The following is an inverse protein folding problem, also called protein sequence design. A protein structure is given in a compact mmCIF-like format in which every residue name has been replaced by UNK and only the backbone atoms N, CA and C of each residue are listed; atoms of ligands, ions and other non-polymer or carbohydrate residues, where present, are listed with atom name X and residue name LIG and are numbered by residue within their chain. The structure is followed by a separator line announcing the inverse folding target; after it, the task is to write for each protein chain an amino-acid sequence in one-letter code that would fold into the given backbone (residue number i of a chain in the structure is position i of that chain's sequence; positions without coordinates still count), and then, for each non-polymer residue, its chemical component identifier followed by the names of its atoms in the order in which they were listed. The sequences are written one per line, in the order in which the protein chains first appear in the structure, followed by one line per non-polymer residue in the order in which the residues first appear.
data_IF_990024951646
#
_entry.id   IF_990024951646
#
_cell.length_a   1.000
_cell.length_b   1.000
_cell.length_c   1.000
_cell.angle_alpha   90.00
_cell.angle_beta   90.00
_cell.angle_gamma   90.00
#
_symmetry.space_group_name_H-M   'P 1'
#
loop_
_entity.id
_entity.type
_entity.pdbx_description
1 polymer ?
#
# COMPACT_ATOMS: atom_id res chain seq x y z
N UNK A 1 -28.94 12.55 -0.66
CA UNK A 1 -29.79 12.30 -0.85
C UNK A 1 -30.31 11.29 -1.31
N UNK A 2 -29.78 10.65 -3.05
CA UNK A 2 -29.40 9.44 -3.70
C UNK A 2 -29.02 8.18 -2.94
N UNK A 3 -27.81 8.89 -2.32
CA UNK A 3 -27.42 7.57 -1.42
C UNK A 3 -27.80 6.89 -0.65
N UNK A 4 -28.87 7.74 0.23
CA UNK A 4 -29.21 6.73 1.52
C UNK A 4 -30.36 6.24 0.69
N UNK A 5 -31.07 6.87 -0.41
CA UNK A 5 -32.40 6.13 -0.93
C UNK A 5 -31.62 4.74 -1.58
N UNK A 6 -30.70 4.93 -2.02
CA UNK A 6 -30.03 3.56 -3.38
C UNK A 6 -29.54 2.42 -1.68
N UNK A 7 -28.97 3.29 -0.35
CA UNK A 7 -28.78 2.15 0.35
C UNK A 7 -29.51 1.53 1.46
N UNK A 8 -31.16 2.37 1.20
CA UNK A 8 -32.23 1.65 1.16
C UNK A 8 -32.87 0.86 0.86
N UNK A 9 -32.42 0.52 -0.55
CA UNK A 9 -33.15 -0.26 -1.71
C UNK A 9 -32.26 -1.47 -1.75
N UNK A 10 -30.97 -1.09 -1.71
CA UNK A 10 -30.41 -2.40 -0.90
C UNK A 10 -30.38 -3.23 0.07
N UNK A 11 -30.38 -2.67 0.91
CA UNK A 11 -31.20 -3.08 2.25
C UNK A 11 -32.53 -3.83 2.20
N UNK A 12 -33.10 -3.63 1.28
CA UNK A 12 -34.48 -3.98 1.03
C UNK A 12 -34.30 -5.42 -0.09
N UNK A 13 -33.48 -5.18 -0.97
CA UNK A 13 -33.51 -6.21 -1.83
C UNK A 13 -32.57 -7.63 -1.29
N UNK A 14 -31.25 -7.12 -0.57
CA UNK A 14 -30.24 -8.01 0.18
C UNK A 14 -29.81 -7.88 1.60
N UNK A 15 -29.75 -9.21 2.32
CA UNK A 15 -29.20 -9.26 3.74
C UNK A 15 -27.88 -8.47 3.35
N UNK A 16 -28.05 -7.54 4.01
CA UNK A 16 -26.88 -6.20 3.83
C UNK A 16 -26.93 -5.22 5.11
N UNK A 17 -25.62 -4.77 5.23
CA UNK A 17 -25.41 -3.63 6.20
C UNK A 17 -24.37 -2.82 5.92
N UNK A 18 -25.21 -1.52 6.73
CA UNK A 18 -24.69 0.05 6.80
C UNK A 18 -23.33 0.00 7.35
N UNK A 19 -21.86 0.07 6.89
CA UNK A 19 -20.69 -0.07 7.91
C UNK A 19 -20.52 1.49 7.83
N UNK A 20 -21.45 2.60 7.25
CA UNK A 20 -20.92 3.53 7.54
C UNK A 20 -19.99 4.27 6.33
N UNK A 21 -19.31 5.23 6.37
CA UNK A 21 -18.04 5.65 6.19
C UNK A 21 -17.14 5.08 6.09
N UNK A 22 -16.39 4.91 4.55
CA UNK A 22 -15.09 4.10 4.61
C UNK A 22 -14.06 4.70 4.96
N UNK A 23 -13.63 3.84 6.49
CA UNK A 23 -12.81 4.14 6.80
C UNK A 23 -10.84 3.37 6.27
N UNK A 24 -11.50 2.21 5.39
CA UNK A 24 -10.40 1.04 5.00
C UNK A 24 -10.65 0.98 3.56
N UNK A 25 -9.79 0.95 2.86
CA UNK A 25 -9.68 0.61 1.05
C UNK A 25 -8.23 0.10 0.80
N UNK A 26 -8.31 -0.95 0.41
CA UNK A 26 -7.20 -2.06 -0.41
C UNK A 26 -5.74 -1.44 0.04
N UNK A 27 -5.58 -1.49 1.33
CA UNK A 27 -4.67 -1.17 2.58
C UNK A 27 -4.35 0.20 2.53
N UNK A 28 -5.25 1.24 1.92
CA UNK A 28 -5.24 2.88 2.46
C UNK A 28 -6.36 3.11 2.94
N UNK A 29 -6.06 4.03 4.37
CA UNK A 29 -6.67 4.62 5.30
C UNK A 29 -7.62 5.99 5.07
N UNK A 30 -8.73 5.97 5.32
CA UNK A 30 -9.49 7.05 4.95
C UNK A 30 -9.79 7.61 5.87
N UNK A 31 -9.69 9.26 6.02
CA UNK A 31 -10.02 9.65 7.14
C UNK A 31 -11.37 10.92 6.47
N UNK A 32 -12.62 10.84 6.65
CA UNK A 32 -13.61 11.45 5.96
C UNK A 32 -13.69 12.67 7.63
N UNK A 33 -13.99 14.11 7.18
CA UNK A 33 -14.70 14.83 8.24
C UNK A 33 -14.85 16.07 7.00
N UNK A 34 -15.28 17.33 7.99
CA UNK A 34 -16.23 18.19 7.56
C UNK A 34 -15.27 18.65 6.73
N UNK A 35 -13.42 19.24 6.73
CA UNK A 35 -12.54 19.80 5.64
C UNK A 35 -12.26 19.17 4.30
N UNK A 36 -12.99 17.64 4.59
CA UNK A 36 -12.79 16.65 3.72
C UNK A 36 -12.34 15.28 3.28
N UNK A 37 -11.30 15.07 2.71
CA UNK A 37 -11.33 13.24 2.57
C UNK A 37 -9.71 13.10 2.73
N UNK A 38 -9.02 12.69 3.83
CA UNK A 38 -7.51 12.13 3.76
C UNK A 38 -7.27 11.14 3.62
N UNK A 39 -6.58 10.49 2.45
CA UNK A 39 -6.11 9.39 2.33
C UNK A 39 -4.54 9.11 2.85
N UNK A 40 -4.80 7.72 3.35
CA UNK A 40 -2.91 7.58 3.65
C UNK A 40 -2.65 6.04 3.37
N UNK A 41 -1.68 5.56 3.21
CA UNK A 41 -1.14 4.41 3.04
C UNK A 41 -0.10 3.96 4.31
N UNK A 42 0.08 4.92 5.09
CA UNK A 42 1.09 4.66 6.00
C UNK A 42 0.96 3.54 6.29
N UNK A 43 -0.15 2.69 6.92
CA UNK A 43 -0.27 1.36 7.30
C UNK A 43 -0.11 0.45 6.70
N UNK A 44 -0.11 0.41 5.27
CA UNK A 44 0.03 -0.34 4.49
C UNK A 44 1.71 -0.78 4.27
N UNK A 45 2.38 0.87 3.96
CA UNK A 45 3.93 0.63 3.90
C UNK A 45 4.27 -0.18 5.32
N UNK A 46 3.59 0.57 6.31
CA UNK A 46 4.61 -0.36 7.63
C UNK A 46 3.68 -2.45 7.35
N UNK A 47 3.23 -2.46 6.88
CA UNK A 47 3.03 -3.93 6.88
C UNK A 47 3.86 -4.52 5.90
N UNK A 48 4.38 -4.01 4.88
CA UNK A 48 4.96 -4.44 3.96
C UNK A 48 6.25 -4.40 4.79
N UNK A 49 6.78 -3.62 5.17
CA UNK A 49 8.11 -3.52 5.93
C UNK A 49 8.19 -4.62 6.98
N UNK A 50 6.97 -4.98 7.80
CA UNK A 50 7.13 -6.05 8.82
C UNK A 50 6.96 -7.22 7.60
N UNK A 51 5.86 -7.52 7.15
CA UNK A 51 6.26 -8.83 5.57
C UNK A 51 7.36 -9.57 5.75
N UNK A 52 8.32 -8.46 5.32
CA UNK A 52 9.79 -8.45 4.46
C UNK A 52 10.67 -8.52 5.77
N UNK A 53 10.35 -8.40 6.57
CA UNK A 53 11.34 -8.53 8.07
C UNK A 53 12.65 -6.98 7.45
N UNK A 54 11.67 -5.95 7.43
CA UNK A 54 12.36 -4.73 7.44
C UNK A 54 11.85 -3.78 8.02
N UNK A 55 11.46 -3.98 9.75
CA UNK A 55 10.84 -3.22 10.89
C UNK A 55 11.92 -2.45 11.19
N UNK A 56 12.78 -2.89 11.46
CA UNK A 56 14.04 -2.07 12.34
C UNK A 56 15.56 -1.81 11.03
N UNK A 57 15.07 -1.38 10.02
CA UNK A 57 15.63 -1.25 9.05
C UNK A 57 15.95 0.40 9.25
N UNK A 58 17.21 0.84 9.18
CA UNK A 58 17.55 2.29 9.23
C UNK A 58 17.09 2.84 8.07
N UNK A 59 16.71 3.94 8.29
CA UNK A 59 15.78 5.18 7.38
C UNK A 59 17.63 5.76 7.03
N UNK A 60 17.45 5.99 5.82
CA UNK A 60 18.58 6.28 4.68
C UNK A 60 17.97 7.60 3.64
N UNK A 61 18.51 8.78 4.31
CA UNK A 61 17.97 10.05 2.89
C UNK A 61 18.48 10.20 1.76
N UNK A 62 19.17 8.76 1.31
CA UNK A 62 19.62 8.66 0.05
C UNK A 62 18.42 7.02 -0.18
N UNK A 63 17.92 7.13 -1.29
CA UNK A 63 16.93 6.22 -1.64
C UNK A 63 17.41 5.35 -2.05
N UNK A 64 18.87 5.19 -2.95
CA UNK A 64 19.32 4.79 -4.03
C UNK A 64 20.92 4.97 -4.32
N UNK A 65 21.80 3.80 -4.04
CA UNK A 65 23.25 4.25 -4.37
C UNK A 65 23.82 4.53 -6.16
N UNK A 66 23.02 5.54 -6.56
CA UNK A 66 23.69 6.19 -8.00
C UNK A 66 24.75 5.43 -8.96
N UNK A 67 26.19 4.98 -7.64
CA UNK A 67 27.01 4.04 -8.31
C UNK A 67 26.72 2.68 -7.87
N UNK A 68 25.96 2.27 -7.18
CA UNK A 68 26.26 0.34 -6.99
C UNK A 68 26.15 -0.12 -8.67
N UNK A 69 27.11 -1.01 -8.91
CA UNK A 69 27.33 -1.77 -10.20
C UNK A 69 26.46 -2.96 -9.41
N UNK A 70 25.27 -3.40 -10.06
CA UNK A 70 24.53 -5.02 -10.14
C UNK A 70 25.46 -5.82 -10.52
N UNK A 71 25.74 -6.89 -10.48
CA UNK A 71 26.11 -7.76 -10.77
C UNK A 71 25.13 -9.44 -10.75
N UNK A 72 25.25 -9.97 -11.55
CA UNK A 72 24.29 -11.60 -11.85
C UNK A 72 24.73 -11.97 -10.80
N UNK A 73 26.09 -12.03 -10.72
CA UNK A 73 27.22 -13.29 -10.24
C UNK A 73 27.89 -12.64 -8.74
N UNK A 74 26.89 -12.07 -8.14
CA UNK A 74 27.49 -11.11 -6.96
C UNK A 74 27.62 -12.10 -5.57
N UNK A 75 27.91 -13.51 -5.88
CA UNK A 75 27.86 -14.43 -4.84
C UNK A 75 26.77 -14.88 -3.68
N UNK A 76 25.67 -13.83 -3.89
CA UNK A 76 24.41 -14.26 -2.80
C UNK A 76 23.71 -15.22 -3.29
N UNK A 77 22.86 -15.73 -2.46
CA UNK A 77 22.27 -17.08 -2.37
C UNK A 77 20.68 -16.56 -3.27
N UNK A 78 20.58 -17.34 -4.11
CA UNK A 78 19.42 -16.91 -4.62
C UNK A 78 17.95 -16.53 -4.17
N UNK A 79 17.51 -16.02 -4.38
CA UNK A 79 16.18 -15.61 -3.53
C UNK A 79 15.06 -16.06 -3.95
N UNK A 80 14.29 -16.65 -3.06
CA UNK A 80 13.03 -17.38 -3.17
C UNK A 80 12.06 -16.26 -4.45
N UNK A 81 12.03 -17.21 -5.05
CA UNK A 81 10.66 -16.38 -6.30
C UNK A 81 9.46 -15.62 -6.01
N UNK A 82 9.00 -16.87 -5.11
CA UNK A 82 7.52 -16.31 -4.77
C UNK A 82 7.37 -15.08 -4.00
N UNK A 83 8.33 -15.44 -2.83
CA UNK A 83 8.81 -13.99 -2.19
C UNK A 83 8.98 -12.84 -3.09
N UNK A 84 10.33 -12.64 -3.73
CA UNK A 84 10.21 -11.93 -4.57
C UNK A 84 9.32 -11.36 -5.35
N UNK A 85 8.43 -11.98 -6.20
CA UNK A 85 7.06 -11.84 -6.81
C UNK A 85 6.67 -10.82 -5.81
N UNK A 86 6.25 -11.41 -4.82
CA UNK A 86 5.31 -10.88 -3.87
C UNK A 86 5.45 -9.65 -3.48
N UNK A 87 6.76 -9.23 -3.30
CA UNK A 87 7.26 -8.24 -2.79
C UNK A 87 7.45 -7.13 -4.17
N UNK A 88 7.24 -7.38 -5.08
CA UNK A 88 7.43 -6.75 -6.25
C UNK A 88 5.50 -6.19 -6.55
N UNK A 89 5.09 -6.70 -6.44
CA UNK A 89 3.48 -6.62 -6.33
C UNK A 89 3.13 -5.88 -4.97
N UNK A 90 3.33 -5.56 -4.40
CA UNK A 90 3.23 -5.42 -2.97
C UNK A 90 3.96 -3.58 -3.50
N UNK A 91 4.94 -3.20 -4.06
CA UNK A 91 5.69 -1.68 -4.42
C UNK A 91 5.27 -1.34 -5.23
N UNK A 92 4.66 -1.76 -6.35
CA UNK A 92 3.71 -1.79 -7.70
C UNK A 92 2.61 -1.11 -7.25
N UNK A 93 1.77 -1.85 -6.26
CA UNK A 93 0.83 -1.47 -5.66
C UNK A 93 1.03 0.21 -5.35
N UNK A 94 2.11 0.04 -4.35
CA UNK A 94 2.66 1.61 -3.53
C UNK A 94 2.75 2.29 -4.56
N UNK A 95 3.08 2.07 -5.30
CA UNK A 95 3.74 3.43 -6.20
C UNK A 95 2.95 3.54 -7.39
N UNK A 96 1.57 2.82 -7.50
CA UNK A 96 0.98 3.12 -8.49
C UNK A 96 -0.08 4.26 -7.85
N UNK A 97 -0.14 3.97 -6.10
CA UNK A 97 -1.04 5.09 -5.48
C UNK A 97 -0.21 6.31 -4.62
N UNK A 98 0.57 6.23 -4.20
CA UNK A 98 1.77 7.46 -4.10
C UNK A 98 3.29 7.54 -5.28
N UNK A 99 2.74 8.15 -6.15
CA UNK A 99 3.81 8.18 -7.43
C UNK A 99 5.41 8.97 -6.69
N UNK A 100 5.03 10.20 -5.73
CA UNK A 100 6.14 10.45 -5.34
C UNK A 100 7.46 9.59 -4.95
N UNK A 101 6.93 8.21 -4.17
CA UNK A 101 7.83 7.28 -3.66
C UNK A 101 8.52 6.73 -4.84
N UNK A 102 7.95 6.63 -6.41
CA UNK A 102 8.42 5.66 -7.37
C UNK A 102 9.99 6.08 -7.79
N UNK A 103 9.91 7.49 -7.69
CA UNK A 103 11.64 7.93 -7.96
C UNK A 103 12.48 7.88 -6.79
N UNK A 104 11.96 7.76 -5.43
CA UNK A 104 12.77 7.15 -4.21
C UNK A 104 13.14 5.49 -4.11
N UNK A 105 12.87 4.79 -4.91
CA UNK A 105 13.24 3.37 -5.04
C UNK A 105 13.47 2.69 -6.23
N UNK A 106 13.69 3.51 -7.73
CA UNK A 106 14.02 3.67 -8.56
C UNK A 106 15.09 4.06 -9.24
#
# INVERSE_FOLDING_TARGET
MLVKEFKAKMLEAFEMTDLGLMSYFLGMEVKQDHHGVFISQKKYAKEILKKFHMEDCKSTSTPMNQKEKFSKEDGAEKVDERLYMSLIGCLMYLTATRPDIMFAVL
#
